data_IF_190435853445
#
_entry.id   IF_190435853445
#
_cell.length_a   1.000
_cell.length_b   1.000
_cell.length_c   1.000
_cell.angle_alpha   90.00
_cell.angle_beta   90.00
_cell.angle_gamma   90.00
#
_symmetry.space_group_name_H-M   'P 1'
#
loop_
_entity.id
_entity.type
_entity.pdbx_description
1 polymer ?
#
# COMPACT_ATOMS: atom_id res chain seq x y z
N UNK A 1 -4.22 -37.03 -8.82
CA UNK A 1 -4.83 -36.41 -7.96
C UNK A 1 -6.19 -36.15 -7.74
N UNK A 2 -6.99 -37.46 -7.98
CA UNK A 2 -8.61 -37.31 -7.97
C UNK A 2 -9.04 -36.25 -6.74
N UNK A 3 -10.21 -35.59 -7.46
CA UNK A 3 -10.55 -34.44 -6.82
C UNK A 3 -11.21 -35.24 -5.37
N UNK A 4 -10.84 -34.38 -3.94
CA UNK A 4 -11.23 -35.03 -2.79
C UNK A 4 -13.31 -34.95 -3.31
N UNK A 5 -13.79 -36.26 -2.87
CA UNK A 5 -15.11 -36.83 -3.20
C UNK A 5 -15.91 -35.54 -2.22
N UNK A 6 -16.14 -35.05 -1.18
CA UNK A 6 -16.39 -33.77 -1.12
C UNK A 6 -16.85 -32.65 -2.16
N UNK A 7 -16.07 -32.48 -3.24
CA UNK A 7 -16.10 -31.11 -4.16
C UNK A 7 -17.02 -31.59 -5.30
N UNK A 8 -17.85 -33.28 -5.25
CA UNK A 8 -19.29 -33.42 -6.30
C UNK A 8 -20.47 -32.69 -5.68
N UNK A 9 -20.54 -32.52 -4.60
CA UNK A 9 -21.73 -31.51 -3.95
C UNK A 9 -21.79 -30.07 -4.11
N UNK A 10 -20.63 -29.50 -4.07
CA UNK A 10 -20.05 -28.13 -4.14
C UNK A 10 -19.79 -28.00 -5.55
N UNK A 11 -19.75 -29.08 -6.34
CA UNK A 11 -19.60 -28.59 -7.79
C UNK A 11 -20.74 -28.37 -8.35
N UNK A 12 -21.65 -29.47 -7.89
CA UNK A 12 -23.25 -29.46 -8.51
C UNK A 12 -24.19 -28.03 -8.03
N UNK A 13 -23.64 -27.34 -6.44
CA UNK A 13 -24.26 -26.60 -6.24
C UNK A 13 -23.67 -25.13 -6.68
N UNK A 14 -22.12 -25.41 -7.09
CA UNK A 14 -21.67 -24.23 -8.35
C UNK A 14 -22.80 -24.10 -9.36
N UNK A 15 -22.59 -25.19 -9.99
CA UNK A 15 -23.18 -25.25 -11.36
C UNK A 15 -24.95 -24.71 -11.42
N UNK A 16 -25.30 -25.19 -10.41
CA UNK A 16 -26.64 -24.92 -10.42
C UNK A 16 -26.55 -23.17 -10.30
N UNK A 17 -26.10 -22.69 -9.18
CA UNK A 17 -26.38 -21.18 -8.89
C UNK A 17 -25.46 -20.64 -10.24
N UNK A 18 -24.77 -21.03 -11.07
CA UNK A 18 -24.44 -20.24 -12.08
C UNK A 18 -25.09 -20.54 -13.21
N UNK A 19 -25.94 -21.85 -13.26
CA UNK A 19 -26.76 -21.72 -14.00
C UNK A 19 -28.39 -20.49 -13.51
N UNK A 20 -28.44 -20.66 -12.68
CA UNK A 20 -29.72 -19.57 -11.90
C UNK A 20 -29.44 -17.88 -12.35
N UNK A 21 -27.85 -17.65 -12.11
CA UNK A 21 -27.73 -16.29 -12.12
C UNK A 21 -27.21 -16.24 -13.89
N UNK A 22 -27.30 -17.25 -14.64
CA UNK A 22 -26.76 -16.77 -16.40
C UNK A 22 -28.62 -16.59 -16.36
N UNK A 23 -29.54 -17.47 -16.16
CA UNK A 23 -31.22 -17.53 -16.48
C UNK A 23 -31.79 -16.05 -16.22
N UNK A 24 -31.35 -15.51 -15.01
CA UNK A 24 -31.21 -14.02 -15.07
C UNK A 24 -32.81 -13.97 -14.21
N UNK A 25 -33.37 -14.77 -13.94
CA UNK A 25 -34.73 -15.56 -12.93
C UNK A 25 -35.33 -14.79 -11.81
N UNK A 26 -34.52 -14.44 -10.97
CA UNK A 26 -33.98 -13.93 -9.88
C UNK A 26 -34.12 -12.20 -9.55
N UNK A 27 -33.82 -11.83 -10.78
CA UNK A 27 -33.32 -10.52 -11.09
C UNK A 27 -32.78 -9.82 -9.60
N UNK A 28 -32.29 -8.40 -10.80
CA UNK A 28 -31.43 -7.66 -9.87
C UNK A 28 -31.89 -6.88 -8.58
N UNK A 29 -31.52 -7.18 -6.91
CA UNK A 29 -30.03 -7.40 -7.00
C UNK A 29 -29.82 -8.66 -6.25
N UNK A 30 -30.79 -9.79 -6.41
CA UNK A 30 -31.03 -10.79 -5.65
C UNK A 30 -30.17 -11.92 -6.49
N UNK A 31 -29.50 -11.75 -7.89
CA UNK A 31 -28.34 -12.45 -8.11
C UNK A 31 -27.11 -12.32 -7.19
N UNK A 32 -26.83 -11.14 -6.74
CA UNK A 32 -25.67 -10.63 -6.06
C UNK A 32 -25.12 -11.58 -4.77
N UNK A 33 -26.40 -11.78 -4.42
CA UNK A 33 -26.96 -12.27 -3.05
C UNK A 33 -26.88 -14.05 -3.09
N UNK A 34 -27.53 -14.03 -4.18
CA UNK A 34 -27.67 -15.97 -4.67
C UNK A 34 -25.88 -16.27 -4.61
N UNK A 35 -24.96 -15.40 -4.95
CA UNK A 35 -23.41 -15.81 -5.29
C UNK A 35 -23.02 -15.75 -3.98
N UNK A 36 -22.96 -14.67 -3.10
CA UNK A 36 -22.62 -14.80 -2.04
C UNK A 36 -22.78 -15.57 -1.42
N UNK A 37 -24.08 -16.25 -0.80
CA UNK A 37 -24.41 -17.02 0.12
C UNK A 37 -24.09 -18.57 -0.63
N UNK A 38 -24.05 -18.62 -2.00
CA UNK A 38 -23.10 -20.04 -1.95
C UNK A 38 -21.94 -19.92 -2.07
N UNK A 39 -20.85 -18.67 -1.86
CA UNK A 39 -19.68 -18.51 -1.52
C UNK A 39 -19.36 -18.63 0.15
N UNK A 40 -19.77 -17.92 0.78
CA UNK A 40 -20.00 -17.67 2.31
C UNK A 40 -19.64 -19.21 3.09
N UNK A 41 -19.53 -20.45 2.78
CA UNK A 41 -18.95 -22.05 3.21
C UNK A 41 -17.98 -21.80 2.46
N UNK A 42 -17.08 -21.27 1.92
CA UNK A 42 -15.76 -21.54 0.91
C UNK A 42 -15.25 -20.52 1.60
N UNK A 43 -15.73 -19.14 1.64
CA UNK A 43 -15.14 -18.19 2.59
C UNK A 43 -14.23 -18.85 3.64
N UNK A 44 -14.87 -19.59 4.58
CA UNK A 44 -14.69 -20.19 6.16
C UNK A 44 -13.41 -21.11 6.08
N UNK A 45 -13.73 -21.94 4.80
CA UNK A 45 -13.13 -22.95 4.59
C UNK A 45 -11.51 -22.75 3.91
N UNK A 46 -11.17 -21.57 2.62
CA UNK A 46 -10.67 -20.83 2.19
C UNK A 46 -9.16 -19.79 3.32
N UNK A 47 -10.18 -19.27 3.68
CA UNK A 47 -9.42 -18.09 4.78
C UNK A 47 -9.89 -17.88 5.87
N UNK A 48 -7.98 -17.43 7.03
CA UNK A 48 -8.36 -17.57 8.32
C UNK A 48 -9.40 -16.39 8.47
N UNK A 49 -8.99 -15.17 7.87
CA UNK A 49 -9.92 -13.99 8.10
C UNK A 49 -11.38 -13.91 7.33
N UNK A 50 -11.71 -14.73 7.69
CA UNK A 50 -13.43 -15.09 6.76
C UNK A 50 -14.31 -14.39 7.34
N UNK A 51 -14.25 -13.68 8.76
CA UNK A 51 -15.34 -12.93 9.28
C UNK A 51 -15.19 -11.72 8.73
N UNK A 52 -14.26 -10.76 8.28
CA UNK A 52 -14.33 -9.33 7.74
C UNK A 52 -14.20 -9.79 6.27
N UNK A 53 -13.79 -10.75 5.39
CA UNK A 53 -14.00 -10.66 3.99
C UNK A 53 -15.39 -11.30 3.74
N UNK A 54 -16.23 -11.62 4.98
CA UNK A 54 -17.98 -11.96 4.86
C UNK A 54 -18.69 -10.33 5.21
N UNK A 55 -17.94 -9.79 5.45
CA UNK A 55 -18.93 -8.35 5.98
C UNK A 55 -18.04 -7.65 4.84
N UNK A 56 -17.13 -7.31 4.23
CA UNK A 56 -17.03 -6.89 2.74
C UNK A 56 -17.89 -7.00 1.41
N UNK A 57 -18.26 -8.75 1.85
CA UNK A 57 -19.77 -9.22 0.22
C UNK A 57 -21.21 -8.99 0.69
N UNK A 58 -21.22 -8.70 2.17
CA UNK A 58 -22.28 -8.13 2.65
C UNK A 58 -22.57 -6.42 2.38
N UNK A 59 -21.44 -5.83 1.91
CA UNK A 59 -21.07 -4.38 1.82
C UNK A 59 -21.47 -4.20 0.29
N UNK A 60 -20.77 -5.16 -0.45
CA UNK A 60 -20.83 -5.47 -1.98
C UNK A 60 -22.24 -5.61 -2.05
N UNK A 61 -23.13 -6.17 -1.34
CA UNK A 61 -24.50 -6.52 -1.61
C UNK A 61 -24.90 -5.48 -1.61
N UNK A 62 -25.23 -4.60 -0.40
CA UNK A 62 -25.72 -3.27 -0.18
C UNK A 62 -25.76 -2.66 -0.76
N UNK A 63 -24.14 -2.02 -1.73
CA UNK A 63 -24.21 -1.82 -2.94
C UNK A 63 -24.64 -1.25 -4.25
N UNK A 64 -24.65 -2.67 -4.43
CA UNK A 64 -25.26 -3.62 -5.56
C UNK A 64 -26.75 -2.99 -5.78
N UNK A 65 -27.00 -3.49 -4.79
CA UNK A 65 -28.88 -2.81 -4.56
C UNK A 65 -28.87 -1.66 -4.67
N UNK A 66 -28.23 -0.57 -5.01
CA UNK A 66 -28.44 0.85 -5.20
C UNK A 66 -28.18 0.76 -6.70
N UNK A 67 -27.99 0.00 -7.63
CA UNK A 67 -28.10 -0.14 -8.83
C UNK A 67 -29.00 -0.79 -9.86
N UNK A 68 -29.41 0.00 -10.74
CA UNK A 68 -31.13 -0.54 -11.42
C UNK A 68 -30.67 -2.04 -12.29
N UNK A 69 -29.38 -2.44 -12.17
CA UNK A 69 -28.98 -3.90 -12.95
C UNK A 69 -27.28 -4.09 -13.16
N UNK A 70 -27.43 -5.49 -13.15
CA UNK A 70 -25.90 -6.22 -13.01
C UNK A 70 -24.90 -5.48 -13.81
N UNK A 71 -25.62 -5.29 -15.13
CA UNK A 71 -24.30 -4.36 -16.17
C UNK A 71 -24.22 -3.46 -15.52
N UNK A 72 -25.26 -2.35 -14.99
CA UNK A 72 -24.83 -0.89 -14.40
C UNK A 72 -24.00 -1.02 -13.34
N UNK A 73 -24.30 -1.75 -12.52
CA UNK A 73 -23.06 -2.24 -11.24
C UNK A 73 -22.15 -2.70 -11.62
N UNK A 74 -21.76 -3.30 -12.75
CA UNK A 74 -20.67 -4.19 -12.80
C UNK A 74 -19.84 -2.69 -13.22
N UNK A 75 -20.20 -2.07 -14.62
CA UNK A 75 -19.70 -0.99 -15.17
C UNK A 75 -19.57 0.09 -14.01
N UNK A 76 -20.10 0.67 -13.33
CA UNK A 76 -19.73 1.57 -12.43
C UNK A 76 -18.84 0.81 -11.30
N UNK A 77 -18.70 -0.38 -10.98
CA UNK A 77 -17.49 -1.03 -10.23
C UNK A 77 -16.25 -0.61 -11.23
N UNK A 78 -16.37 -0.84 -12.43
CA UNK A 78 -14.87 -1.07 -13.36
C UNK A 78 -14.60 0.40 -13.26
N UNK A 79 -15.31 1.39 -13.53
CA UNK A 79 -14.65 2.06 -13.51
C UNK A 79 -14.31 3.32 -12.36
N UNK A 80 -15.08 2.80 -11.30
CA UNK A 80 -14.91 3.32 -9.91
C UNK A 80 -14.98 3.00 -8.55
N UNK A 81 -13.72 1.71 -8.53
CA UNK A 81 -14.56 0.84 -7.49
C UNK A 81 -14.63 1.51 -6.17
N UNK A 82 -15.25 0.69 -5.43
CA UNK A 82 -15.38 1.82 -4.44
C UNK A 82 -13.88 1.67 -3.26
N UNK A 83 -13.67 2.46 -2.39
CA UNK A 83 -12.39 2.63 -1.58
C UNK A 83 -12.32 1.56 -0.96
N UNK A 84 -11.61 0.44 -1.01
CA UNK A 84 -11.38 -0.55 -0.36
C UNK A 84 -11.53 0.03 1.19
N UNK A 85 -12.54 -0.86 1.94
CA UNK A 85 -12.83 -0.21 3.34
C UNK A 85 -12.03 -0.96 4.22
N UNK A 86 -10.59 -0.51 4.33
CA UNK A 86 -10.15 -1.42 5.70
C UNK A 86 -10.70 -1.08 6.51
N UNK A 87 -11.46 -2.30 6.97
CA UNK A 87 -12.12 -3.15 8.02
C UNK A 87 -12.43 -2.19 9.80
N UNK A 88 -11.03 -1.43 9.81
CA UNK A 88 -10.67 -0.75 10.94
C UNK A 88 -10.94 0.69 10.96
N UNK A 89 -11.19 1.24 10.17
CA UNK A 89 -11.84 2.83 10.06
C UNK A 89 -13.40 2.63 9.51
N UNK A 90 -14.22 2.75 10.85
CA UNK A 90 -15.54 3.12 10.75
C UNK A 90 -16.19 4.24 9.10
N UNK A 91 -17.67 4.14 9.48
CA UNK A 91 -18.07 5.85 8.51
C UNK A 91 -17.29 7.17 9.10
N UNK A 92 -16.65 7.97 8.48
CA UNK A 92 -16.17 9.00 8.94
C UNK A 92 -17.37 9.22 9.48
N UNK A 93 -17.03 9.95 10.66
CA UNK A 93 -17.96 10.97 11.47
C UNK A 93 -17.61 12.53 11.08
N UNK A 94 -19.08 13.30 10.15
CA UNK A 94 -18.60 14.68 9.85
C UNK A 94 -17.75 15.59 10.09
N UNK A 95 -17.55 15.67 11.22
CA UNK A 95 -16.69 16.29 12.74
C UNK A 95 -14.81 15.35 12.70
N UNK A 96 -14.88 14.56 12.10
CA UNK A 96 -13.39 14.04 12.39
C UNK A 96 -12.45 14.39 11.32
N UNK A 97 -11.53 14.86 12.17
CA UNK A 97 -10.05 14.94 11.36
C UNK A 97 -9.42 13.85 10.94
N UNK A 98 -9.56 13.53 9.12
CA UNK A 98 -8.97 12.13 8.73
C UNK A 98 -7.92 12.71 7.94
N UNK A 99 -6.46 11.65 7.78
CA UNK A 99 -6.08 11.41 7.30
C UNK A 99 -5.98 10.50 5.74
N UNK A 100 -5.30 11.16 4.47
CA UNK A 100 -5.78 10.82 3.17
C UNK A 100 -4.45 9.94 3.10
N UNK A 101 -4.20 8.19 2.92
CA UNK A 101 -3.13 8.00 2.53
C UNK A 101 -3.80 7.69 0.71
N UNK A 102 -3.30 7.93 0.08
CA UNK A 102 -2.99 7.55 -1.73
C UNK A 102 -1.82 7.59 -2.11
N UNK A 103 -1.74 7.01 -3.35
CA UNK A 103 -0.76 6.98 -4.07
C UNK A 103 -0.28 8.01 -4.84
N UNK A 104 1.30 8.37 -5.13
CA UNK A 104 1.04 9.73 -6.14
C UNK A 104 0.41 9.48 -7.25
N UNK A 105 0.24 8.63 -8.00
CA UNK A 105 -0.43 8.32 -8.99
C UNK A 105 -1.87 9.26 -8.85
N UNK A 106 -2.70 8.62 -7.97
CA UNK A 106 -4.59 9.14 -7.44
C UNK A 106 -3.98 10.10 -7.26
N UNK A 107 -3.50 11.22 -6.81
CA UNK A 107 -2.93 12.32 -5.75
C UNK A 107 -2.89 12.97 -6.94
N UNK A 108 -3.11 13.23 -8.59
CA UNK A 108 -2.69 14.13 -9.34
C UNK A 108 -4.05 14.97 -9.87
N UNK A 109 -3.81 15.87 -9.29
CA UNK A 109 -4.99 16.92 -9.61
C UNK A 109 -5.61 17.42 -8.50
N UNK A 110 -5.72 17.03 -7.50
CA UNK A 110 -5.81 17.66 -5.96
C UNK A 110 -4.43 17.80 -5.67
N UNK A 111 -5.03 18.60 -4.27
CA UNK A 111 -3.82 19.48 -3.87
C UNK A 111 -4.34 19.29 -2.49
N UNK A 112 -3.24 19.64 -1.31
CA UNK A 112 -3.76 19.25 0.70
C UNK A 112 -2.68 20.63 0.91
N UNK A 113 -3.48 21.38 2.09
CA UNK A 113 -2.43 22.21 2.97
C UNK A 113 -1.26 21.72 3.31
N UNK A 114 -0.61 20.34 3.89
CA UNK A 114 0.45 19.87 4.38
C UNK A 114 0.12 18.32 3.59
N UNK A 115 1.78 17.97 2.92
CA UNK A 115 1.72 16.63 2.23
C UNK A 115 3.16 16.18 2.89
N UNK A 116 2.97 14.28 3.13
CA UNK A 116 3.68 13.56 3.66
C UNK A 116 4.11 13.36 2.11
N UNK A 117 5.38 13.35 2.04
CA UNK A 117 6.01 12.30 0.85
C UNK A 117 6.46 11.32 1.03
N UNK A 118 6.82 9.88 1.87
CA UNK A 118 6.99 8.86 2.24
C UNK A 118 8.59 8.53 1.36
N UNK A 119 9.00 7.60 1.98
CA UNK A 119 10.44 6.75 1.11
C UNK A 119 10.91 7.16 -0.02
N UNK A 120 11.20 8.90 0.41
CA UNK A 120 11.86 9.45 -0.69
C UNK A 120 13.33 9.12 -0.87
N UNK A 121 13.66 7.52 -0.98
CA UNK A 121 14.85 7.00 -1.28
C UNK A 121 15.43 6.30 -2.61
N UNK A 122 16.35 6.00 -2.97
CA UNK A 122 16.76 5.50 -3.86
C UNK A 122 16.37 3.73 -3.96
N UNK A 123 15.81 3.58 -4.85
CA UNK A 123 14.88 1.77 -4.64
C UNK A 123 13.47 2.72 -4.67
N UNK A 124 12.90 3.24 -4.01
CA UNK A 124 11.82 3.87 -3.98
C UNK A 124 11.37 4.79 -5.12
N UNK A 125 11.66 6.14 -4.97
CA UNK A 125 11.84 6.90 -6.46
C UNK A 125 13.14 7.20 -6.41
N UNK A 126 13.44 6.96 -7.82
CA UNK A 126 12.70 6.18 -8.67
C UNK A 126 12.90 4.22 -8.01
N UNK A 127 11.59 3.69 -8.61
CA UNK A 127 11.60 2.99 -8.52
C UNK A 127 12.87 1.52 -8.77
N UNK A 128 13.23 0.81 -8.44
CA UNK A 128 13.88 -0.16 -9.20
C UNK A 128 13.36 -0.74 -10.71
N UNK A 129 12.38 -1.04 -10.63
CA UNK A 129 11.60 -1.21 -11.75
C UNK A 129 11.54 -0.14 -13.06
N UNK A 130 11.56 1.06 -12.63
CA UNK A 130 11.31 2.19 -13.19
C UNK A 130 12.58 2.65 -13.93
N UNK A 131 13.81 1.69 -13.62
CA UNK A 131 15.12 2.48 -13.82
C UNK A 131 15.76 1.81 -14.86
N UNK A 132 14.97 0.88 -16.10
CA UNK A 132 15.95 0.50 -17.28
C UNK A 132 16.01 0.91 -18.22
N UNK A 133 15.40 2.11 -18.51
CA UNK A 133 16.06 3.28 -19.45
C UNK A 133 15.99 4.73 -18.83
N UNK A 134 16.26 5.87 -19.68
CA UNK A 134 16.69 7.37 -18.86
C UNK A 134 15.45 7.47 -19.57
N UNK A 135 14.72 7.49 -20.27
CA UNK A 135 12.68 7.60 -20.64
C UNK A 135 12.00 6.92 -19.23
N UNK A 136 12.12 6.04 -18.79
CA UNK A 136 11.60 5.82 -17.46
C UNK A 136 11.55 6.38 -16.51
N UNK A 137 13.59 6.69 -15.71
CA UNK A 137 13.77 8.06 -15.34
C UNK A 137 12.86 8.83 -15.10
N UNK A 138 13.10 9.62 -16.35
CA UNK A 138 12.20 10.87 -16.10
C UNK A 138 10.63 10.95 -15.76
N UNK A 139 10.15 9.47 -16.08
CA UNK A 139 9.19 9.05 -15.46
C UNK A 139 8.76 10.11 -14.19
N UNK A 140 9.39 8.70 -13.70
CA UNK A 140 9.97 8.46 -12.05
C UNK A 140 9.84 9.82 -11.47
N UNK A 141 10.65 11.02 -12.22
CA UNK A 141 11.00 12.07 -11.42
C UNK A 141 9.95 13.04 -11.53
N UNK A 142 9.24 13.17 -13.07
CA UNK A 142 7.87 13.71 -12.90
C UNK A 142 6.88 12.96 -11.85
N UNK A 143 6.74 11.81 -11.63
CA UNK A 143 5.88 11.71 -10.33
C UNK A 143 6.23 11.91 -8.96
N UNK A 144 8.07 12.44 -8.67
CA UNK A 144 8.46 12.95 -7.02
C UNK A 144 7.64 14.65 -7.66
N UNK A 145 7.98 15.44 -8.65
CA UNK A 145 7.43 16.28 -8.83
C UNK A 145 5.86 16.68 -8.79
N UNK A 146 5.01 15.60 -8.81
CA UNK A 146 3.51 15.68 -8.91
C UNK A 146 3.19 15.79 -7.82
N UNK A 147 4.30 14.42 -7.11
CA UNK A 147 3.65 14.87 -5.36
C UNK A 147 4.16 15.95 -4.42
N UNK A 148 5.40 16.49 -4.78
CA UNK A 148 5.67 17.90 -3.86
C UNK A 148 4.82 18.89 -4.73
N UNK A 149 4.55 19.18 -6.05
CA UNK A 149 3.20 19.48 -5.71
C UNK A 149 2.22 19.88 -5.54
N UNK A 150 1.88 18.90 -4.87
CA UNK A 150 0.10 18.35 -4.25
C UNK A 150 -0.01 19.17 -3.22
N UNK A 151 1.48 19.50 -2.38
CA UNK A 151 1.73 20.60 -1.30
C UNK A 151 1.34 22.06 -1.45
N UNK A 152 0.40 22.67 -0.80
CA UNK A 152 0.00 24.17 -0.99
C UNK A 152 1.03 25.15 0.67
N UNK A 153 1.18 24.69 1.44
CA UNK A 153 1.74 25.00 2.71
C UNK A 153 3.32 24.49 3.26
N UNK A 154 3.00 23.04 3.03
CA UNK A 154 3.73 22.45 4.05
C UNK A 154 4.24 21.03 3.07
N UNK A 155 5.46 20.74 2.97
CA UNK A 155 6.11 19.35 1.89
C UNK A 155 7.07 19.22 2.76
N UNK A 156 6.91 18.00 3.61
CA UNK A 156 7.43 16.89 3.66
C UNK A 156 8.02 15.54 2.88
N UNK A 157 9.43 15.73 3.54
CA UNK A 157 10.37 14.61 2.26
C UNK A 157 10.43 13.57 3.34
N UNK A 158 10.33 12.20 3.35
CA UNK A 158 10.47 11.32 4.98
C UNK A 158 11.60 10.70 3.76
N UNK A 159 12.48 9.87 4.91
CA UNK A 159 13.39 9.20 4.33
C UNK A 159 13.80 8.08 5.49
N UNK A 160 13.17 6.99 5.64
CA UNK A 160 13.52 5.99 5.85
C UNK A 160 14.79 5.98 6.38
N UNK A 161 15.58 5.62 7.42
CA UNK A 161 16.77 5.34 8.27
C UNK A 161 16.99 3.55 7.80
N UNK A 162 16.16 2.71 8.05
CA UNK A 162 16.04 1.15 7.47
C UNK A 162 14.92 0.98 7.35
N UNK A 163 14.69 -0.07 6.33
CA UNK A 163 14.09 -0.77 5.60
C UNK A 163 14.03 -2.70 5.84
N UNK A 164 13.16 -2.91 7.21
CA UNK A 164 13.45 -3.80 7.29
C UNK A 164 13.34 -5.55 6.51
N UNK A 165 13.38 -6.02 6.27
CA UNK A 165 13.15 -7.99 5.75
C UNK A 165 12.41 -7.90 5.92
N UNK A 166 11.52 -8.79 4.65
CA UNK A 166 10.56 -9.59 5.02
C UNK A 166 10.89 -10.93 5.52
N UNK A 167 9.89 -12.03 6.06
CA UNK A 167 10.18 -12.96 6.62
C UNK A 167 11.31 -13.46 7.82
N UNK A 168 11.06 -12.16 8.76
CA UNK A 168 11.71 -12.27 9.98
C UNK A 168 11.01 -11.99 11.17
N UNK A 169 11.31 -12.73 12.48
CA UNK A 169 10.55 -12.67 13.45
C UNK A 169 10.18 -11.61 13.76
N UNK A 170 9.20 -11.74 15.13
CA UNK A 170 8.50 -10.43 15.22
C UNK A 170 10.07 -9.30 15.82
N UNK A 171 10.66 -9.76 16.53
CA UNK A 171 11.89 -9.15 17.23
C UNK A 171 13.12 -9.00 16.24
N UNK A 172 13.10 -9.46 14.73
CA UNK A 172 14.09 -9.52 14.20
C UNK A 172 14.73 -7.82 13.67
N UNK A 173 15.78 -7.45 13.73
CA UNK A 173 16.25 -6.31 12.98
C UNK A 173 16.69 -6.63 11.79
N UNK A 174 16.70 -6.96 11.30
CA UNK A 174 17.65 -7.64 10.06
C UNK A 174 17.21 -6.39 9.16
N UNK A 175 17.45 -5.45 8.55
CA UNK A 175 17.20 -4.30 7.60
C UNK A 175 18.16 -3.77 6.86
N UNK A 176 18.12 -3.24 5.85
CA UNK A 176 18.73 -2.46 4.92
C UNK A 176 18.51 -1.15 4.88
N UNK A 177 19.51 -0.16 4.49
CA UNK A 177 19.87 0.78 4.54
C UNK A 177 19.29 1.82 2.95
N UNK A 178 18.59 2.75 2.78
CA UNK A 178 18.64 3.31 1.85
C UNK A 178 19.48 4.73 1.91
N UNK A 179 19.80 5.26 0.62
CA UNK A 179 20.28 6.45 0.48
C UNK A 179 19.21 7.41 -0.25
N UNK A 180 19.17 8.66 0.15
CA UNK A 180 18.01 9.62 -0.17
C UNK A 180 18.12 9.59 -1.85
N UNK A 181 16.91 9.90 -2.22
CA UNK A 181 16.39 9.67 -3.39
C UNK A 181 17.17 10.37 -4.74
N UNK A 182 18.16 10.08 -5.37
CA UNK A 182 18.97 10.77 -6.84
C UNK A 182 18.38 11.72 -7.03
N UNK A 183 17.11 12.03 -7.24
CA UNK A 183 16.19 13.34 -7.59
C UNK A 183 16.37 14.32 -7.04
N UNK A 184 16.64 14.82 -5.57
CA UNK A 184 16.93 15.31 -4.33
C UNK A 184 18.57 15.31 -4.43
N UNK A 185 18.99 16.31 -5.26
CA UNK A 185 20.94 16.07 -4.63
C UNK A 185 20.98 17.31 -3.98
N UNK A 186 22.32 16.68 -3.52
CA UNK A 186 22.74 17.76 -2.30
C UNK A 186 22.61 19.43 -2.57
N UNK A 187 22.58 19.54 -3.74
CA UNK A 187 22.38 21.26 -3.85
C UNK A 187 21.25 21.77 -3.67
N UNK A 188 20.37 21.08 -3.71
CA UNK A 188 18.96 21.25 -3.38
C UNK A 188 18.56 21.23 -2.05
N UNK A 189 19.27 20.54 -1.01
CA UNK A 189 18.81 20.93 0.35
C UNK A 189 18.88 21.87 1.20
N UNK A 190 19.74 23.01 0.42
CA UNK A 190 19.36 24.65 0.87
C UNK A 190 18.36 25.42 1.25
N UNK A 191 17.33 24.53 0.18
CA UNK A 191 15.93 24.62 0.12
C UNK A 191 14.75 23.99 0.96
N UNK A 192 15.36 23.16 1.83
CA UNK A 192 15.07 22.22 2.71
C UNK A 192 14.83 21.94 4.24
N UNK A 193 14.28 22.51 4.96
CA UNK A 193 14.83 21.92 6.47
C UNK A 193 15.33 20.53 6.62
N UNK A 194 16.38 20.51 7.38
CA UNK A 194 17.04 18.33 7.79
C UNK A 194 16.63 18.54 9.07
N UNK A 195 15.59 17.77 9.52
CA UNK A 195 15.46 17.33 10.61
C UNK A 195 15.19 15.88 10.99
N UNK A 196 15.85 15.24 11.77
CA UNK A 196 15.77 13.80 12.15
C UNK A 196 14.82 13.18 12.99
N UNK A 197 13.42 12.44 12.97
CA UNK A 197 13.24 11.85 13.65
C UNK A 197 13.44 10.66 14.49
N UNK A 198 13.10 10.15 15.61
CA UNK A 198 12.70 10.52 16.77
C UNK A 198 13.97 12.03 16.91
N UNK A 199 13.59 13.40 17.80
CA UNK A 199 14.09 14.41 17.59
C UNK A 199 14.97 13.51 19.03
N UNK A 200 16.59 13.66 19.18
CA UNK A 200 17.05 13.09 19.44
C UNK A 200 17.41 14.13 20.69
N UNK A 201 16.50 13.58 21.90
CA UNK A 201 16.81 15.00 23.27
C UNK A 201 17.66 14.51 23.63
N UNK A 202 18.64 15.55 23.70
CA UNK A 202 20.34 15.53 24.40
C UNK A 202 19.44 15.51 26.14
N UNK A 203 19.66 14.50 25.96
CA UNK A 203 19.37 14.35 28.12
C UNK A 203 21.23 14.60 28.69
N UNK A 204 21.39 14.69 29.83
CA UNK A 204 22.59 14.68 30.38
C UNK A 204 23.54 13.43 30.83
N UNK A 205 22.82 12.27 29.89
CA UNK A 205 23.55 10.87 30.05
C UNK A 205 23.57 10.48 28.76
N UNK A 206 23.46 10.63 27.46
CA UNK A 206 23.58 9.91 26.14
C UNK A 206 24.89 10.68 25.84
N UNK A 207 25.76 10.48 26.30
CA UNK A 207 27.33 10.58 25.19
C UNK A 207 27.81 9.78 26.63
N UNK A 208 27.61 8.36 26.04
CA UNK A 208 28.89 7.33 26.46
C UNK A 208 29.77 7.38 24.81
N UNK A 209 31.06 8.04 24.77
CA UNK A 209 31.37 7.72 23.74
C UNK A 209 31.33 6.19 23.12
N UNK A 210 30.69 5.80 22.02
CA UNK A 210 31.17 4.50 21.77
C UNK A 210 32.56 5.07 20.82
N UNK A 211 33.28 4.11 21.78
CA UNK A 211 35.03 4.62 20.62
C UNK A 211 34.55 3.83 19.28
N UNK A 212 34.02 4.75 18.65
CA UNK A 212 33.74 4.13 17.27
C UNK A 212 34.63 3.92 16.70
N UNK A 213 35.86 2.61 16.37
CA UNK A 213 36.55 2.00 16.02
C UNK A 213 37.00 3.00 14.73
N UNK A 214 38.06 3.81 14.22
CA UNK A 214 38.79 4.63 14.19
C UNK A 214 39.40 3.58 12.85
N UNK A 215 38.69 3.05 12.00
CA UNK A 215 39.39 2.31 10.69
C UNK A 215 40.06 3.07 10.18
N UNK A 216 41.50 3.14 10.19
CA UNK A 216 42.22 3.40 9.24
C UNK A 216 42.65 3.14 8.37
N UNK A 217 41.57 3.55 6.78
CA UNK A 217 41.57 3.09 5.94
C UNK A 217 42.93 2.78 5.02
N UNK A 218 43.61 3.71 4.87
CA UNK A 218 44.76 4.02 4.36
C UNK A 218 45.93 3.16 4.69
N UNK A 219 45.56 2.73 5.68
CA UNK A 219 46.97 1.41 6.61
C UNK A 219 46.32 0.26 6.36
N UNK A 220 44.90 0.01 5.87
CA UNK A 220 44.39 -1.39 5.93
C UNK A 220 44.81 -1.93 4.27
N UNK A 221 44.82 -0.24 3.42
CA UNK A 221 45.09 -0.32 1.92
C UNK A 221 46.58 -0.71 1.94
N UNK A 222 47.67 -0.27 2.67
CA UNK A 222 49.13 -0.78 2.43
C UNK A 222 49.70 -2.32 2.66
N UNK A 223 48.66 -2.37 4.17
CA UNK A 223 48.60 -4.06 4.16
C UNK A 223 48.48 -5.36 3.50
N UNK A 224 47.42 -5.06 2.23
CA UNK A 224 46.65 -5.84 1.24
C UNK A 224 47.73 -5.82 0.01
N UNK A 225 48.45 -5.05 -0.39
CA UNK A 225 49.56 -5.27 -1.45
C UNK A 225 51.00 -4.92 -0.67
N UNK A 226 51.83 -5.89 0.33
CA UNK A 226 52.72 -6.83 0.59
C UNK A 226 52.75 -8.30 0.36
#
# INVERSE_FOLDING_TARGET
>A
PTPPRVLEADWVGFVETMLALHAGGAGWPTEIANARHWYDPHLERMHEDAAPRRADLVQLEQIAAGYPSRERFLTELTLDPPDATSDEAGPPLQDEDYLILSTIHSAKGQEWKSVFVLNVVDGCIPSDLGTGTTAEIEEERRLLYVAMTRAKDDLHLVIPQRFFTHGQNAHGDRHVYASRTRFIPNALLKHFEAANWPLATTGPGARSPVEGVRINVGAKMREMWR
#
